data_IF_429232765758
#
_entry.id   IF_429232765758
#
_cell.length_a   1.000
_cell.length_b   1.000
_cell.length_c   1.000
_cell.angle_alpha   90.00
_cell.angle_beta   90.00
_cell.angle_gamma   90.00
#
_symmetry.space_group_name_H-M   'P 1'
#
loop_
_entity.id
_entity.type
_entity.pdbx_description
1 polymer ?
#
# COMPACT_ATOMS: atom_id res chain seq x y z
N UNK A 1 -31.28 -39.67 4.22
CA UNK A 1 -29.76 -39.38 3.97
C UNK A 1 -29.30 -38.57 3.34
N UNK A 2 -28.66 -37.61 4.44
CA UNK A 2 -28.08 -36.45 3.92
C UNK A 2 -26.52 -36.76 3.64
N UNK A 3 -25.88 -36.27 2.57
CA UNK A 3 -24.23 -36.16 2.31
C UNK A 3 -23.92 -34.92 2.98
N UNK A 4 -23.00 -35.28 3.98
CA UNK A 4 -22.07 -34.37 4.31
C UNK A 4 -20.96 -33.72 3.42
N UNK A 5 -20.91 -32.43 3.69
CA UNK A 5 -19.48 -31.76 2.40
C UNK A 5 -18.69 -31.96 2.92
N UNK A 6 -17.78 -32.75 3.12
CA UNK A 6 -16.08 -32.98 3.76
C UNK A 6 -15.67 -31.16 2.78
N UNK A 7 -15.35 -30.56 4.29
CA UNK A 7 -14.59 -29.32 4.53
C UNK A 7 -12.90 -30.12 3.85
N UNK A 8 -12.70 -29.43 2.66
CA UNK A 8 -11.40 -29.62 2.66
C UNK A 8 -10.12 -28.80 3.39
N UNK A 9 -9.51 -29.79 4.57
CA UNK A 9 -8.90 -28.97 5.03
C UNK A 9 -7.58 -28.29 4.54
N UNK A 10 -7.58 -27.46 4.42
CA UNK A 10 -6.38 -26.62 3.52
C UNK A 10 -5.19 -27.37 4.79
N UNK A 11 -4.35 -28.44 4.78
CA UNK A 11 -3.47 -28.67 4.95
C UNK A 11 -2.37 -27.12 5.22
N UNK A 12 -1.75 -26.63 6.27
CA UNK A 12 -1.01 -25.20 6.05
C UNK A 12 0.30 -26.22 6.65
N UNK A 13 1.16 -26.60 6.01
CA UNK A 13 2.20 -26.96 6.45
C UNK A 13 2.84 -26.10 7.80
N UNK A 14 2.25 -26.52 8.85
CA UNK A 14 2.68 -25.88 10.20
C UNK A 14 4.30 -26.73 10.16
N UNK A 15 5.44 -25.49 10.21
CA UNK A 15 6.59 -25.97 10.55
C UNK A 15 6.44 -25.27 12.26
N UNK A 16 6.93 -25.94 13.33
CA UNK A 16 6.51 -25.21 14.72
C UNK A 16 7.91 -24.91 14.85
N UNK A 17 8.21 -23.40 15.05
CA UNK A 17 8.91 -22.48 15.10
C UNK A 17 9.50 -22.24 16.82
N UNK A 18 10.39 -22.11 16.79
CA UNK A 18 10.80 -21.59 18.16
C UNK A 18 10.61 -19.83 18.52
N UNK A 19 10.32 -19.71 19.45
CA UNK A 19 10.19 -18.39 20.06
C UNK A 19 11.62 -16.92 18.82
N UNK A 20 12.77 -17.37 19.37
CA UNK A 20 13.67 -17.04 19.00
C UNK A 20 13.73 -17.21 17.17
N UNK A 21 13.49 -18.27 16.57
CA UNK A 21 13.64 -18.11 15.20
C UNK A 21 12.18 -17.58 14.97
N UNK A 22 10.86 -16.91 15.70
CA UNK A 22 10.13 -16.01 15.22
C UNK A 22 10.48 -14.49 15.55
N UNK A 23 11.28 -14.27 16.37
CA UNK A 23 11.91 -13.02 17.01
C UNK A 23 12.99 -12.91 15.86
N UNK A 24 14.18 -13.73 14.96
CA UNK A 24 14.83 -13.31 14.05
C UNK A 24 14.15 -13.33 12.77
N UNK A 25 12.87 -13.94 12.65
CA UNK A 25 12.29 -13.68 11.46
C UNK A 25 11.58 -12.28 11.58
N UNK A 26 10.78 -12.28 12.59
CA UNK A 26 11.17 -10.23 12.54
C UNK A 26 11.85 -9.48 12.75
N UNK A 27 13.31 -9.60 12.99
CA UNK A 27 13.65 -8.23 12.82
C UNK A 27 14.40 -8.40 11.84
N UNK A 28 14.75 -9.56 11.37
CA UNK A 28 15.19 -9.58 9.64
C UNK A 28 14.39 -8.86 8.88
N UNK A 29 12.60 -9.08 8.84
CA UNK A 29 11.58 -8.15 8.04
C UNK A 29 11.93 -7.04 8.68
N UNK A 30 12.10 -6.23 9.96
CA UNK A 30 12.07 -4.96 10.11
C UNK A 30 13.46 -4.28 9.66
N UNK A 31 14.30 -5.15 9.56
CA UNK A 31 15.58 -4.66 8.84
C UNK A 31 15.53 -4.62 6.79
N UNK A 32 14.85 -5.33 6.82
CA UNK A 32 14.61 -4.72 4.92
C UNK A 32 13.62 -4.26 4.92
N UNK A 33 12.28 -3.99 5.96
CA UNK A 33 11.51 -2.56 6.21
C UNK A 33 12.56 -1.80 5.75
N UNK A 34 13.51 -1.34 6.79
CA UNK A 34 13.81 -0.09 7.02
C UNK A 34 15.60 0.35 6.31
N UNK A 35 15.70 -0.72 5.80
CA UNK A 35 16.88 -0.62 4.30
C UNK A 35 16.25 -0.48 3.24
N UNK A 36 14.83 -0.15 2.51
CA UNK A 36 14.14 -0.18 1.40
C UNK A 36 13.97 0.95 1.48
N UNK A 37 14.85 2.25 2.11
CA UNK A 37 14.61 3.36 2.08
C UNK A 37 15.20 3.79 0.41
N UNK A 38 14.23 4.46 -0.51
CA UNK A 38 14.35 5.29 -1.59
C UNK A 38 14.26 6.62 -1.96
N UNK A 39 14.94 6.97 -2.56
CA UNK A 39 15.02 8.54 -3.26
C UNK A 39 14.98 8.58 -4.80
N UNK A 40 13.85 9.60 -5.13
CA UNK A 40 13.12 9.03 -6.62
C UNK A 40 13.24 10.90 -7.11
N UNK A 41 13.76 11.34 -7.73
CA UNK A 41 14.26 12.44 -8.40
C UNK A 41 13.26 12.65 -9.93
N UNK A 42 12.33 13.57 -9.67
CA UNK A 42 12.07 13.55 -11.28
C UNK A 42 10.65 14.41 -11.48
N UNK A 43 10.09 14.87 -12.73
CA UNK A 43 9.33 15.70 -13.25
C UNK A 43 7.90 15.17 -12.93
N UNK A 44 7.04 15.97 -12.01
CA UNK A 44 6.05 15.26 -11.93
C UNK A 44 4.60 15.53 -13.35
N UNK A 45 4.20 14.41 -14.31
CA UNK A 45 3.93 14.21 -15.30
C UNK A 45 1.93 14.76 -15.20
N UNK A 46 1.47 13.84 -14.10
CA UNK A 46 0.28 13.90 -13.94
C UNK A 46 -0.30 13.47 -12.49
N UNK A 47 -1.63 14.15 -12.08
CA UNK A 47 -1.90 13.96 -11.28
C UNK A 47 -3.50 12.79 -11.27
N UNK A 48 -3.34 11.80 -10.15
CA UNK A 48 -4.32 10.79 -10.65
C UNK A 48 -5.11 10.86 -9.15
N UNK A 49 -6.60 11.20 -9.03
CA UNK A 49 -7.37 10.92 -7.88
C UNK A 49 -8.21 9.64 -8.24
N UNK A 50 -8.53 8.50 -7.38
CA UNK A 50 -8.88 7.15 -7.92
C UNK A 50 -10.20 7.53 -7.02
N UNK A 51 -11.16 7.05 -7.61
CA UNK A 51 -12.36 6.77 -6.52
C UNK A 51 -12.65 6.36 -5.50
N UNK A 52 -12.81 6.76 -4.27
CA UNK A 52 -13.19 6.48 -2.81
C UNK A 52 -14.01 5.26 -3.22
N UNK A 53 -13.62 3.80 -2.53
CA UNK A 53 -14.24 2.40 -2.51
C UNK A 53 -14.61 2.34 -1.61
N UNK A 54 -16.45 2.01 -1.37
CA UNK A 54 -17.35 1.62 -0.42
C UNK A 54 -16.56 0.44 0.48
N UNK A 55 -17.06 1.39 2.45
CA UNK A 55 -16.06 0.08 2.78
C UNK A 55 -17.91 -1.24 3.16
N UNK A 56 -16.86 -1.79 2.65
CA UNK A 56 -18.35 -3.46 3.06
C UNK A 56 -17.78 -4.36 3.93
N UNK A 57 -18.75 -4.63 4.58
CA UNK A 57 -18.42 -5.40 5.96
C UNK A 57 -18.23 -6.84 5.08
N UNK A 58 -17.16 -7.73 5.59
CA UNK A 58 -16.82 -8.86 4.76
C UNK A 58 -17.63 -9.99 6.13
N UNK A 59 -18.52 -9.95 6.45
CA UNK A 59 -19.36 -11.29 7.18
C UNK A 59 -20.62 -10.97 6.28
N UNK A 60 -21.16 -9.61 6.28
CA UNK A 60 -22.69 -9.67 5.32
C UNK A 60 -22.67 -9.37 4.27
N UNK A 61 -21.25 -8.71 3.92
CA UNK A 61 -21.46 -8.14 2.21
C UNK A 61 -22.62 -6.69 2.02
N UNK A 62 -22.41 -6.15 3.16
CA UNK A 62 -23.25 -4.91 2.80
C UNK A 62 -22.43 -3.56 3.49
N UNK A 63 -22.59 -2.44 2.82
CA UNK A 63 -22.25 -1.09 3.11
C UNK A 63 -22.50 -1.28 3.98
N UNK A 64 -21.39 -0.85 4.96
CA UNK A 64 -20.90 -0.04 6.04
C UNK A 64 -21.72 1.66 6.36
N UNK A 65 -22.48 1.45 7.25
CA UNK A 65 -23.15 3.06 6.93
C UNK A 65 -23.41 3.53 8.84
N UNK A 66 -22.75 4.70 8.72
CA UNK A 66 -22.55 5.59 9.67
C UNK A 66 -23.85 6.55 9.51
N UNK A 67 -24.83 6.44 10.84
CA UNK A 67 -25.64 7.35 11.14
C UNK A 67 -26.71 7.58 9.54
N UNK A 68 -26.77 6.67 8.74
CA UNK A 68 -27.46 6.28 7.64
C UNK A 68 -26.27 7.20 6.50
N UNK A 69 -25.52 7.04 6.34
CA UNK A 69 -24.54 7.38 5.61
C UNK A 69 -23.60 6.42 5.10
N UNK A 70 -23.89 6.13 3.43
CA UNK A 70 -22.59 4.89 3.35
C UNK A 70 -20.88 5.10 3.75
N UNK A 71 -20.34 4.67 4.08
CA UNK A 71 -18.96 5.09 4.39
C UNK A 71 -17.97 4.81 3.60
N UNK A 72 -16.79 5.26 3.05
CA UNK A 72 -16.07 5.27 2.17
C UNK A 72 -14.70 4.71 2.95
N UNK A 73 -13.55 4.38 1.84
CA UNK A 73 -12.36 4.40 2.09
C UNK A 73 -11.65 6.00 1.43
N UNK A 74 -10.53 6.33 2.08
CA UNK A 74 -10.39 7.69 1.10
C UNK A 74 -9.57 7.40 0.32
N UNK A 75 -9.92 8.33 -1.48
CA UNK A 75 -9.22 7.88 -2.19
C UNK A 75 -8.10 7.71 -2.50
N UNK A 76 -7.51 6.66 -4.03
CA UNK A 76 -6.07 6.57 -4.04
C UNK A 76 -5.29 8.09 -4.51
N UNK A 77 -4.87 8.71 -3.70
CA UNK A 77 -4.05 9.71 -4.62
C UNK A 77 -2.44 9.57 -4.98
N UNK A 78 -2.57 9.55 -6.38
CA UNK A 78 -1.00 9.35 -7.29
C UNK A 78 -0.38 10.24 -7.64
N UNK A 79 0.60 10.28 -8.08
CA UNK A 79 1.26 11.36 -9.02
C UNK A 79 2.17 10.03 -9.91
N UNK A 80 2.02 10.25 -11.10
CA UNK A 80 2.96 10.34 -12.38
C UNK A 80 4.36 11.11 -12.95
N UNK A 81 5.38 10.39 -12.06
CA UNK A 81 6.83 10.66 -12.45
C UNK A 81 7.54 10.21 -13.37
N UNK A 82 8.29 11.25 -13.93
CA UNK A 82 8.80 11.10 -15.07
C UNK A 82 10.56 11.13 -14.86
N UNK A 83 11.41 9.97 -14.81
CA UNK A 83 12.81 10.27 -14.59
C UNK A 83 13.97 9.83 -15.59
N UNK A 84 14.83 10.02 -15.22
CA UNK A 84 16.05 9.14 -16.69
C UNK A 84 15.77 7.92 -16.83
N UNK A 85 15.34 6.79 -17.58
CA UNK A 85 14.87 5.71 -17.51
C UNK A 85 13.60 5.05 -17.55
N UNK A 86 12.82 6.27 -16.80
CA UNK A 86 11.11 5.57 -17.24
C UNK A 86 10.43 6.67 -16.41
N UNK A 87 8.94 5.78 -16.27
CA UNK A 87 7.97 6.51 -15.35
C UNK A 87 7.41 5.47 -14.38
N UNK A 88 7.30 6.27 -13.22
CA UNK A 88 6.89 5.34 -12.00
C UNK A 88 5.71 6.16 -11.43
N UNK A 89 4.53 5.68 -10.76
CA UNK A 89 3.59 5.94 -9.88
C UNK A 89 3.70 5.96 -8.51
N UNK A 90 3.64 7.33 -7.92
CA UNK A 90 4.00 7.14 -6.65
C UNK A 90 2.62 7.58 -5.76
N UNK A 91 2.12 6.64 -4.70
CA UNK A 91 1.01 7.25 -4.06
C UNK A 91 2.06 8.24 -2.81
N UNK A 92 0.70 9.24 -2.96
CA UNK A 92 0.45 10.30 -2.06
C UNK A 92 -0.54 10.62 -0.89
N UNK A 93 0.58 11.44 0.43
CA UNK A 93 -0.83 11.86 1.23
C UNK A 93 -1.42 13.16 0.49
N UNK A 94 -2.67 13.51 1.11
CA UNK A 94 -3.38 14.39 0.69
C UNK A 94 -2.87 15.92 0.63
N UNK A 95 -1.76 16.09 1.77
CA UNK A 95 -0.96 17.68 1.43
C UNK A 95 -0.02 17.42 0.55
N UNK A 96 0.51 16.32 0.31
CA UNK A 96 1.67 16.08 -0.62
C UNK A 96 1.01 16.27 -2.19
N UNK A 97 0.05 15.60 -2.21
CA UNK A 97 -0.96 15.37 -3.61
C UNK A 97 -1.29 16.91 -3.82
N UNK A 98 -2.01 17.66 -3.52
CA UNK A 98 -2.13 19.39 -3.53
C UNK A 98 -0.96 20.12 -3.58
N UNK A 99 0.19 19.59 -3.04
CA UNK A 99 1.75 21.02 -3.02
C UNK A 99 2.30 20.05 -4.02
N UNK A 100 2.11 19.01 -5.09
CA UNK A 100 2.27 18.48 -5.77
C UNK A 100 2.21 19.52 -7.88
N UNK A 101 2.87 19.68 -8.28
CA UNK A 101 2.37 20.61 -9.02
C UNK A 101 3.37 20.26 -10.82
N UNK A 102 2.09 19.70 -11.44
CA UNK A 102 2.56 18.89 -13.11
C UNK A 102 3.53 20.01 -13.23
N UNK A 103 4.52 19.46 -14.42
CA UNK A 103 5.66 20.06 -14.62
C UNK A 103 6.60 20.79 -13.89
N UNK A 104 6.62 20.43 -12.77
CA UNK A 104 7.73 20.47 -11.74
C UNK A 104 8.32 19.18 -11.45
N UNK A 105 9.89 19.79 -10.57
CA UNK A 105 10.64 18.47 -10.47
C UNK A 105 10.67 18.31 -9.02
N UNK A 106 10.72 17.46 -8.74
CA UNK A 106 10.74 17.11 -7.13
C UNK A 106 11.61 15.91 -6.66
N UNK A 107 12.72 16.19 -5.47
CA UNK A 107 12.66 14.57 -4.74
C UNK A 107 11.65 14.31 -4.14
N UNK A 108 11.15 12.64 -3.83
CA UNK A 108 10.34 12.45 -3.31
C UNK A 108 11.48 11.31 -2.75
N UNK A 109 10.82 10.95 -1.19
CA UNK A 109 12.16 9.82 -0.15
C UNK A 109 10.77 9.20 0.48
N UNK A 110 11.29 7.59 0.34
CA UNK A 110 10.11 7.12 0.82
C UNK A 110 10.56 5.42 1.54
N UNK A 111 9.85 4.82 1.23
CA UNK A 111 10.06 3.52 1.28
C UNK A 111 9.45 2.55 0.21
N UNK A 112 10.17 1.77 -0.51
CA UNK A 112 9.29 1.04 -1.33
C UNK A 112 9.57 -0.54 -0.65
N UNK A 113 8.43 -1.38 -0.56
CA UNK A 113 7.98 -2.66 -0.02
C UNK A 113 7.23 -3.82 -0.96
N UNK A 114 7.67 -5.30 -0.43
CA UNK A 114 6.78 -5.50 -0.79
C UNK A 114 5.69 -6.79 0.49
N UNK A 115 4.68 -6.54 0.78
CA UNK A 115 3.98 -7.30 1.69
C UNK A 115 2.69 -7.92 1.74
N UNK A 116 3.52 -9.48 1.93
CA UNK A 116 2.39 -10.56 1.55
C UNK A 116 1.96 -10.19 0.03
N UNK A 117 3.05 -10.18 -0.96
CA UNK A 117 2.21 -10.35 -2.53
C UNK A 117 1.76 -8.93 -2.85
N UNK A 118 2.22 -7.82 -2.00
CA UNK A 118 1.46 -6.70 -2.54
C UNK A 118 2.53 -5.39 -2.29
N UNK A 119 2.60 -4.58 -3.29
CA UNK A 119 3.57 -3.40 -3.40
C UNK A 119 3.02 -2.53 -2.67
N UNK A 120 4.08 -2.07 -1.59
CA UNK A 120 3.67 -1.21 -0.33
C UNK A 120 4.12 -0.21 -0.20
N UNK A 121 4.53 0.78 -1.10
CA UNK A 121 5.52 2.04 -1.16
C UNK A 121 4.81 3.16 -0.43
N UNK A 122 5.72 3.62 0.39
CA UNK A 122 5.18 4.44 1.27
C UNK A 122 6.02 5.75 1.25
N UNK A 123 5.42 6.94 0.56
CA UNK A 123 6.49 8.23 0.66
C UNK A 123 6.21 9.28 1.70
N UNK A 124 7.32 9.58 1.90
CA UNK A 124 6.59 10.93 3.64
C UNK A 124 7.92 11.87 3.38
N UNK A 125 8.12 11.98 2.31
CA UNK A 125 8.79 13.52 1.78
C UNK A 125 8.87 13.85 0.80
N UNK A 126 8.52 15.07 0.29
CA UNK A 126 8.64 15.73 -1.36
C UNK A 126 8.96 17.12 -1.30
N UNK A 127 10.11 17.18 -1.78
CA UNK A 127 10.87 18.75 -1.69
C UNK A 127 10.99 18.70 -3.24
N UNK A 128 10.57 20.33 -3.30
CA UNK A 128 10.97 20.83 -4.88
C UNK A 128 11.73 21.21 -5.13
N UNK A 129 12.86 20.70 -6.83
CA UNK A 129 14.30 20.80 -6.83
C UNK A 129 13.76 22.13 -8.21
#
# INVERSE_FOLDING_TARGET
>A
MAKVKEDEVKDFDYVPRTIEEHNNAIRMYMERYNTNSVQIAGTVREKREGSAKPKIDKKTNEHILLDGVPQFWEPFLSVTVAFEGGEIDINLDRKMYEDAEVSSRYLFEGTKGLNYGRVQDKFHSMTKL
#
